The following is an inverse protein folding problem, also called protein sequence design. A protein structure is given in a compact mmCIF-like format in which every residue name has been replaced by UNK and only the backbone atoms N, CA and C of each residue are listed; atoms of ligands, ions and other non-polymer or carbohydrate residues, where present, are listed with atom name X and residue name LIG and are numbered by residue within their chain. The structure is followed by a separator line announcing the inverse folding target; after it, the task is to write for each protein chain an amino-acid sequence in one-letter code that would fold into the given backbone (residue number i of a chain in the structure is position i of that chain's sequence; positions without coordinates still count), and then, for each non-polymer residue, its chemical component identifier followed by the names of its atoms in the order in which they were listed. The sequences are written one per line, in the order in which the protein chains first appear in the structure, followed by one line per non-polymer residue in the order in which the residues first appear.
data_IF_577322122699
#
_entry.id   IF_577322122699
#
_cell.length_a   1.000
_cell.length_b   1.000
_cell.length_c   1.000
_cell.angle_alpha   90.00
_cell.angle_beta   90.00
_cell.angle_gamma   90.00
#
_symmetry.space_group_name_H-M   'P 1'
#
loop_
_entity.id
_entity.type
_entity.pdbx_description
1 polymer ?
#
# COMPACT_ATOMS: atom_id res chain seq x y z
N UNK A 1 10.14 19.91 14.80
CA UNK A 1 9.27 19.31 16.00
C UNK A 1 8.23 20.00 16.49
N UNK A 2 7.17 19.96 16.18
CA UNK A 2 6.04 20.32 17.06
C UNK A 2 5.48 19.64 18.52
N UNK A 3 6.19 20.32 19.61
CA UNK A 3 5.91 19.31 20.52
C UNK A 3 4.56 19.62 21.19
N UNK A 4 3.35 19.03 21.28
CA UNK A 4 1.95 19.12 21.74
C UNK A 4 1.80 18.28 23.12
N UNK A 5 1.89 19.61 24.27
CA UNK A 5 1.80 19.30 25.85
C UNK A 5 -0.04 19.96 25.76
N UNK A 6 -0.68 18.41 26.19
CA UNK A 6 -2.02 18.21 27.04
C UNK A 6 -3.41 18.82 25.73
N UNK A 7 -3.50 17.56 25.05
CA UNK A 7 -4.68 17.52 24.18
C UNK A 7 -6.01 17.22 24.41
N UNK A 8 -6.59 17.86 25.35
CA UNK A 8 -8.13 17.30 26.05
C UNK A 8 -8.98 17.38 24.87
N UNK A 9 -9.58 15.90 24.78
CA UNK A 9 -10.72 15.81 23.40
C UNK A 9 -11.84 15.26 25.01
N UNK A 10 -13.23 16.00 24.27
CA UNK A 10 -14.42 15.84 24.85
C UNK A 10 -15.55 15.80 23.75
N UNK A 11 -16.26 14.83 24.12
CA UNK A 11 -17.47 14.62 23.46
C UNK A 11 -17.38 14.02 21.67
N UNK A 12 -16.49 12.84 21.98
CA UNK A 12 -16.22 11.84 20.86
C UNK A 12 -17.17 11.08 20.41
N UNK A 13 -18.75 11.23 20.89
CA UNK A 13 -19.34 10.44 20.30
C UNK A 13 -19.72 10.33 19.23
N UNK A 14 -19.41 9.47 18.18
CA UNK A 14 -19.18 9.34 16.46
C UNK A 14 -18.21 10.06 16.35
N UNK A 15 -17.21 10.14 16.80
CA UNK A 15 -15.90 11.16 16.50
C UNK A 15 -15.00 9.61 16.48
N UNK A 16 -13.58 9.85 14.91
CA UNK A 16 -12.62 9.31 15.37
C UNK A 16 -11.37 10.08 15.61
N UNK A 17 -10.85 9.94 16.85
CA UNK A 17 -9.56 10.66 16.95
C UNK A 17 -8.84 9.59 16.60
N UNK A 18 -7.37 10.08 15.78
CA UNK A 18 -6.50 9.46 14.45
C UNK A 18 -5.05 10.35 15.05
N UNK A 19 -4.17 9.82 16.31
CA UNK A 19 -2.63 10.69 16.16
C UNK A 19 -1.86 9.62 15.65
N UNK A 20 -0.87 10.00 14.47
CA UNK A 20 0.14 9.02 13.96
C UNK A 20 -0.09 10.12 12.46
N UNK A 21 1.14 9.61 11.51
CA UNK A 21 1.56 10.05 10.37
C UNK A 21 0.41 10.02 9.66
N UNK A 22 -0.04 11.29 9.62
CA UNK A 22 -1.11 11.85 8.68
C UNK A 22 -1.52 10.99 7.26
N UNK A 23 -0.24 10.58 6.61
CA UNK A 23 -0.70 9.98 5.43
C UNK A 23 -1.33 8.23 5.77
N UNK A 24 0.02 7.53 6.46
CA UNK A 24 -0.92 6.21 6.53
C UNK A 24 -2.40 5.50 7.29
N UNK A 25 -2.91 6.92 7.76
CA UNK A 25 -4.19 6.77 8.22
C UNK A 25 -4.94 6.89 7.28
N UNK A 26 -4.70 8.20 6.27
CA UNK A 26 -5.85 8.51 5.17
C UNK A 26 -5.75 6.94 3.74
N UNK A 27 -4.74 6.43 3.90
CA UNK A 27 -4.29 5.33 3.29
C UNK A 27 -5.16 4.12 3.74
N UNK A 28 -5.05 3.96 4.99
CA UNK A 28 -6.19 2.87 5.54
C UNK A 28 -7.50 2.76 5.52
N UNK A 29 -7.75 3.93 5.49
CA UNK A 29 -9.41 4.65 6.03
C UNK A 29 -9.63 4.38 3.93
N UNK A 30 -8.76 5.08 2.96
CA UNK A 30 -9.28 4.72 1.94
C UNK A 30 -9.04 3.02 1.43
N UNK A 31 -8.31 2.47 1.99
CA UNK A 31 -7.99 0.38 2.00
C UNK A 31 -9.81 0.05 2.40
N UNK A 32 -9.99 0.90 3.86
CA UNK A 32 -11.41 0.14 4.30
C UNK A 32 -12.56 0.25 3.02
N UNK A 33 -12.66 1.91 2.83
CA UNK A 33 -13.67 2.28 1.38
C UNK A 33 -13.94 1.45 0.31
N UNK A 34 -12.26 0.59 -0.10
CA UNK A 34 -11.86 0.05 -1.15
C UNK A 34 -12.66 -1.41 -0.94
N UNK A 35 -12.48 -2.08 -0.02
CA UNK A 35 -13.24 -3.35 0.59
C UNK A 35 -14.18 -2.85 0.45
N UNK A 36 -15.22 -2.46 1.16
CA UNK A 36 -16.50 -2.19 1.07
C UNK A 36 -17.04 -1.97 -0.28
N UNK A 37 -16.50 -1.66 -1.09
CA UNK A 37 -17.06 -1.42 -2.48
C UNK A 37 -17.25 -2.77 -3.28
N UNK A 38 -18.41 -3.08 -3.51
CA UNK A 38 -19.00 -3.93 -4.56
C UNK A 38 -18.38 -4.43 -5.96
N UNK A 39 -17.48 -3.00 -6.26
CA UNK A 39 -16.96 -2.69 -7.79
C UNK A 39 -15.85 -3.65 -8.00
N UNK A 40 -15.70 -4.59 -9.09
CA UNK A 40 -15.31 -5.62 -9.29
C UNK A 40 -13.93 -5.02 -10.50
N UNK A 41 -12.83 -4.61 -10.15
CA UNK A 41 -11.92 -4.60 -11.18
C UNK A 41 -11.72 -5.02 -12.33
N UNK A 42 -11.38 -4.71 -13.39
CA UNK A 42 -11.62 -5.17 -14.74
C UNK A 42 -10.73 -5.60 -14.53
N UNK A 43 -10.24 -6.79 -15.61
CA UNK A 43 -9.00 -7.84 -16.26
C UNK A 43 -7.85 -6.71 -16.22
N UNK A 44 -8.07 -5.67 -16.92
CA UNK A 44 -7.36 -4.46 -18.09
C UNK A 44 -6.63 -3.89 -16.67
N UNK A 45 -7.76 -3.84 -15.59
CA UNK A 45 -7.23 -3.04 -14.46
C UNK A 45 -6.24 -3.88 -13.48
N UNK A 46 -6.22 -5.23 -13.47
CA UNK A 46 -5.47 -6.04 -12.91
C UNK A 46 -4.00 -6.64 -13.69
N UNK A 47 -4.35 -6.10 -14.94
CA UNK A 47 -3.14 -6.25 -15.69
C UNK A 47 -2.48 -4.80 -15.59
N UNK A 48 -3.24 -4.14 -15.54
CA UNK A 48 -1.96 -2.99 -15.09
C UNK A 48 -1.22 -2.79 -13.53
N UNK A 49 -2.05 -3.66 -12.84
CA UNK A 49 -1.38 -3.68 -11.49
C UNK A 49 -0.72 -4.03 -11.69
N UNK A 50 -0.40 -5.51 -12.39
CA UNK A 50 0.32 -6.41 -12.71
C UNK A 50 1.83 -5.89 -12.96
N UNK A 51 1.72 -5.25 -14.48
CA UNK A 51 2.54 -4.24 -14.53
C UNK A 51 3.71 -3.45 -13.77
N UNK A 52 2.92 -2.49 -12.70
CA UNK A 52 3.50 -1.88 -11.72
C UNK A 52 3.84 -2.60 -10.70
N UNK A 53 3.16 -3.60 -10.31
CA UNK A 53 4.21 -4.56 -8.96
C UNK A 53 5.79 -4.79 -9.71
N UNK A 54 5.57 -5.51 -11.28
CA UNK A 54 6.86 -6.05 -11.71
C UNK A 54 7.82 -5.13 -11.88
N UNK A 55 7.24 -3.62 -11.68
CA UNK A 55 8.27 -2.27 -12.01
C UNK A 55 8.60 -2.21 -10.36
N UNK A 56 7.72 -2.09 -9.48
CA UNK A 56 7.91 -2.61 -8.23
C UNK A 56 9.31 -3.44 -7.68
N UNK A 57 8.81 -4.94 -8.20
CA UNK A 57 9.69 -5.71 -7.86
C UNK A 57 11.08 -5.56 -8.51
N UNK A 58 11.26 -4.95 -9.96
CA UNK A 58 12.99 -4.76 -10.05
C UNK A 58 13.16 -3.45 -9.43
N UNK A 59 12.59 -2.39 -8.70
CA UNK A 59 13.10 -1.30 -8.44
C UNK A 59 13.81 -1.49 -6.98
N UNK A 60 13.01 -2.92 -6.28
CA UNK A 60 13.30 -3.61 -5.22
C UNK A 60 14.58 -4.41 -4.96
N UNK A 61 14.97 -4.33 -6.14
CA UNK A 61 15.98 -5.70 -6.47
C UNK A 61 17.30 -4.84 -6.67
N UNK A 62 16.96 -3.55 -7.04
CA UNK A 62 18.09 -2.50 -7.78
C UNK A 62 18.36 -1.48 -5.83
N UNK A 63 17.89 -1.68 -5.02
CA UNK A 63 17.84 -1.26 -3.71
C UNK A 63 19.32 -1.24 -3.02
N UNK A 64 20.37 -0.97 -3.24
CA UNK A 64 21.52 -0.86 -2.17
C UNK A 64 21.93 -1.80 -1.12
N UNK A 65 22.95 -2.31 -1.00
CA UNK A 65 23.52 -3.46 0.25
C UNK A 65 22.96 -2.76 1.72
N UNK A 66 23.16 -1.55 1.45
CA UNK A 66 22.92 -0.86 2.84
C UNK A 66 21.10 -1.44 3.75
N UNK A 67 19.98 -1.50 2.80
CA UNK A 67 18.91 -1.98 2.61
C UNK A 67 18.47 -3.81 2.22
N UNK A 68 20.13 -4.28 2.85
CA UNK A 68 19.83 -5.63 2.41
C UNK A 68 18.75 -6.38 2.97
N UNK A 69 18.38 -6.44 4.24
CA UNK A 69 17.87 -6.67 5.30
C UNK A 69 16.64 -6.66 5.02
N UNK A 70 15.89 -5.18 4.88
CA UNK A 70 15.01 -5.00 4.18
C UNK A 70 14.46 -5.50 3.30
N UNK A 71 15.38 -5.10 2.62
CA UNK A 71 15.16 -5.72 0.61
C UNK A 71 15.03 -7.16 0.70
N UNK A 72 15.68 -7.91 1.08
CA UNK A 72 15.89 -9.66 0.87
C UNK A 72 15.03 -10.20 1.57
N UNK A 73 14.66 -10.22 3.06
CA UNK A 73 13.82 -10.62 4.38
C UNK A 73 12.47 -9.92 4.17
N UNK A 74 12.52 -8.78 3.90
CA UNK A 74 10.80 -8.43 4.12
C UNK A 74 10.52 -7.64 2.43
N UNK A 75 10.77 -7.00 1.89
CA UNK A 75 10.07 -6.47 0.83
C UNK A 75 10.30 -7.22 -0.44
N UNK A 76 11.20 -8.05 -0.66
CA UNK A 76 11.22 -8.76 -1.98
C UNK A 76 10.31 -9.96 -1.48
N UNK A 77 10.11 -10.67 -0.65
CA UNK A 77 8.81 -11.32 -0.22
C UNK A 77 7.55 -11.39 -0.39
N UNK A 78 6.97 -10.26 0.36
CA UNK A 78 6.49 -8.98 -0.06
C UNK A 78 5.38 -8.73 -1.28
N UNK A 79 6.43 -8.74 -2.14
CA UNK A 79 6.33 -7.87 -3.31
C UNK A 79 5.90 -9.07 -4.38
N UNK A 80 6.78 -9.86 -4.45
CA UNK A 80 6.40 -11.41 -4.58
C UNK A 80 5.20 -11.93 -4.53
N UNK A 81 4.54 -12.04 -2.85
CA UNK A 81 3.40 -12.32 -2.37
C UNK A 81 2.30 -11.50 -3.63
N UNK A 82 2.11 -10.37 -3.21
CA UNK A 82 1.22 -9.58 -3.99
C UNK A 82 1.59 -9.44 -5.53
N UNK A 83 2.25 -9.98 -5.91
CA UNK A 83 2.65 -10.32 -7.71
C UNK A 83 1.77 -11.38 -8.25
N UNK A 84 2.27 -12.78 -7.32
CA UNK A 84 1.19 -14.01 -7.31
C UNK A 84 -0.33 -13.89 -6.62
N UNK A 85 -0.43 -12.95 -5.94
CA UNK A 85 -2.22 -12.50 -5.90
C UNK A 85 -2.50 -11.79 -7.02
N UNK A 86 -2.04 -10.69 -8.03
CA UNK A 86 -2.47 -10.45 -8.82
C UNK A 86 -2.59 -11.01 -10.47
N UNK A 87 -1.52 -12.06 -10.15
CA UNK A 87 -1.39 -13.24 -11.73
C UNK A 87 -2.92 -13.79 -11.58
N UNK A 88 -3.25 -14.38 -10.18
CA UNK A 88 -4.23 -15.03 -9.71
C UNK A 88 -5.51 -13.73 -10.32
N UNK A 89 -6.04 -12.78 -10.00
CA UNK A 89 -6.79 -11.98 -10.05
C UNK A 89 -6.89 -11.30 -11.61
N UNK A 90 -5.57 -11.02 -12.34
CA UNK A 90 -5.72 -11.03 -13.54
C UNK A 90 -6.16 -12.26 -14.36
N UNK A 91 -5.99 -13.76 -14.11
CA UNK A 91 -6.91 -14.83 -14.95
C UNK A 91 -8.21 -14.83 -14.02
N UNK A 92 -8.45 -14.57 -12.68
CA UNK A 92 -9.77 -14.58 -12.75
C UNK A 92 -10.09 -13.60 -11.42
N UNK A 93 -10.20 -12.39 -12.77
CA UNK A 93 -10.88 -11.24 -12.24
C UNK A 93 -12.14 -10.83 -11.30
N UNK A 94 -12.96 -12.16 -11.19
CA UNK A 94 -13.96 -12.10 -10.08
C UNK A 94 -13.56 -12.15 -8.51
N UNK A 95 -12.42 -13.12 -8.82
CA UNK A 95 -12.14 -13.21 -7.51
C UNK A 95 -12.00 -12.02 -6.19
N UNK A 96 -12.21 -12.30 -5.23
CA UNK A 96 -12.32 -10.82 -3.98
C UNK A 96 -10.57 -10.27 -4.33
N UNK A 97 -10.68 -8.79 -4.38
CA UNK A 97 -9.51 -8.25 -4.44
C UNK A 97 -8.96 -8.09 -2.94
N UNK A 98 -9.58 -8.08 -1.49
CA UNK A 98 -8.94 -8.24 -0.27
C UNK A 98 -7.82 -8.76 0.30
N UNK A 99 -7.81 -10.06 -0.45
CA UNK A 99 -6.30 -10.23 -0.70
C UNK A 99 -5.08 -9.86 -0.95
N UNK A 100 -5.29 -9.20 -1.79
CA UNK A 100 -4.21 -8.35 -2.66
C UNK A 100 -4.07 -6.89 -2.24
N UNK A 101 -5.43 -6.15 -1.28
CA UNK A 101 -5.47 -5.08 -0.77
C UNK A 101 -4.40 -5.48 0.36
N UNK A 102 -4.86 -6.76 1.33
CA UNK A 102 -3.80 -7.01 2.67
C UNK A 102 -2.40 -6.82 2.13
N UNK A 103 -2.08 -7.83 0.69
CA UNK A 103 -0.53 -8.13 0.92
C UNK A 103 -0.05 -6.59 0.03
N UNK A 104 -0.55 -5.74 -0.38
CA UNK A 104 -0.47 -4.61 -0.95
C UNK A 104 -0.31 -3.42 0.10
N UNK A 105 -0.67 -3.72 1.20
CA UNK A 105 -0.80 -2.69 2.66
C UNK A 105 0.69 -2.97 3.53
N UNK A 106 1.13 -4.26 3.62
CA UNK A 106 1.91 -4.81 3.55
C UNK A 106 3.28 -4.14 3.45
N UNK A 107 3.49 -4.53 2.03
CA UNK A 107 4.73 -3.92 1.57
C UNK A 107 4.78 -2.27 1.70
N UNK A 108 3.30 -1.52 1.80
CA UNK A 108 3.36 0.21 2.61
C UNK A 108 4.03 0.04 3.61
N UNK A 109 3.63 -1.03 4.57
CA UNK A 109 3.96 -0.96 6.21
C UNK A 109 5.42 -1.33 6.02
N UNK A 110 6.35 -1.66 5.20
CA UNK A 110 7.70 -2.33 5.06
C UNK A 110 7.87 -0.88 4.36
N UNK A 111 7.63 -0.82 3.49
CA UNK A 111 8.58 0.73 3.06
C UNK A 111 8.37 1.73 3.74
N UNK A 112 7.12 1.80 4.44
CA UNK A 112 7.43 3.50 5.59
C UNK A 112 8.48 2.77 6.75
N UNK A 113 9.39 1.79 6.58
CA UNK A 113 10.52 1.96 7.99
C UNK A 113 11.24 2.57 7.93
N UNK A 114 11.46 3.12 6.26
CA UNK A 114 12.38 3.98 5.75
C UNK A 114 12.44 4.60 4.90
N UNK A 115 12.35 6.50 5.07
CA UNK A 115 12.36 7.40 4.60
C UNK A 115 13.27 7.09 2.58
N UNK A 116 14.71 6.38 3.15
CA UNK A 116 15.00 5.91 1.77
C UNK A 116 14.21 5.39 1.04
N UNK A 117 13.55 4.44 1.38
CA UNK A 117 13.37 3.21 0.48
C UNK A 117 11.50 3.84 0.32
N UNK A 118 11.17 4.34 1.00
CA UNK A 118 9.62 4.71 0.27
C UNK A 118 9.70 6.15 -0.72
N UNK A 119 11.06 6.67 -0.40
CA UNK A 119 11.11 7.73 -1.56
C UNK A 119 11.27 7.16 -2.64
N UNK A 120 12.01 5.74 -3.24
CA UNK A 120 12.51 5.13 -4.08
C UNK A 120 11.29 4.65 -5.03
N UNK A 121 10.39 3.74 -3.74
CA UNK A 121 9.05 3.03 -4.41
C UNK A 121 8.16 3.81 -4.58
N UNK A 122 7.49 4.90 -3.93
CA UNK A 122 6.48 6.06 -3.78
C UNK A 122 6.26 5.77 -4.92
N UNK A 123 7.06 6.67 -6.33
CA UNK A 123 5.92 6.36 -7.04
C UNK A 123 5.31 5.50 -8.12
N UNK A 124 5.65 3.88 -7.58
CA UNK A 124 4.88 2.52 -8.08
C UNK A 124 4.01 2.51 -7.21
N UNK A 125 4.04 2.30 -6.09
CA UNK A 125 3.10 2.58 -5.06
C UNK A 125 1.91 2.93 -5.33
N UNK A 126 1.70 4.50 -5.08
CA UNK A 126 1.00 5.99 -6.03
C UNK A 126 0.02 5.26 -6.85
N UNK A 127 0.63 4.58 -7.98
CA UNK A 127 0.31 4.46 -9.27
C UNK A 127 -0.74 3.35 -9.20
N UNK A 128 -0.20 1.92 -8.39
CA UNK A 128 -0.80 0.68 -7.78
C UNK A 128 -1.75 1.51 -7.11
N UNK A 129 -1.83 1.97 -6.13
CA UNK A 129 -2.79 2.40 -4.97
C UNK A 129 -4.09 3.09 -6.23
N UNK A 130 -3.45 4.41 -7.42
CA UNK A 130 -4.81 4.97 -7.84
C UNK A 130 -5.08 3.90 -8.72
N UNK A 131 -4.70 3.10 -9.48
CA UNK A 131 -5.44 2.24 -10.32
C UNK A 131 -6.32 1.11 -9.97
N UNK A 132 -6.44 0.35 -8.45
CA UNK A 132 -7.27 -0.03 -7.80
C UNK A 132 -8.43 1.17 -6.88
N UNK A 133 -7.86 2.27 -7.42
CA UNK A 133 -8.95 3.41 -6.50
C UNK A 133 -8.67 4.16 -5.28
N UNK A 134 -7.78 3.54 -4.93
CA UNK A 134 -7.01 4.54 -3.68
C UNK A 134 -6.46 6.07 -3.88
N UNK A 135 -7.42 6.78 -3.50
CA UNK A 135 -7.15 8.17 -3.94
C UNK A 135 -6.40 8.90 -2.67
N UNK A 136 -5.88 10.21 -2.60
CA UNK A 136 -5.34 10.96 -2.03
C UNK A 136 -4.34 10.40 -1.40
N UNK A 137 -3.32 9.61 -1.72
CA UNK A 137 -2.38 8.56 -1.29
C UNK A 137 -0.99 9.94 -1.43
N UNK A 138 -1.09 10.82 -0.43
CA UNK A 138 0.26 11.57 -0.36
C UNK A 138 1.25 10.83 0.39
N UNK A 139 2.48 9.66 -0.14
CA UNK A 139 3.39 8.80 0.83
C UNK A 139 4.63 10.32 0.88
#
# INVERSE_FOLDING_TARGET
MSNFVGINIKDTSNSNITLGDGNLLLIRQNISKLLESEAKPSKETWENVHKEIINLRNIVKELTDEYEVIRDEQLTPAVSKAKREVEKLVENSHLDKKDFVEKFTNILDITNKSDQIINIVKPYIVKIAKIIGLSGIQL
#
